data_IF_505446855792
#
_entry.id   IF_505446855792
#
_cell.length_a   1.000
_cell.length_b   1.000
_cell.length_c   1.000
_cell.angle_alpha   90.00
_cell.angle_beta   90.00
_cell.angle_gamma   90.00
#
_symmetry.space_group_name_H-M   'P 1'
#
loop_
_entity.id
_entity.type
_entity.pdbx_description
1 polymer ?
#
# COMPACT_ATOMS: atom_id res chain seq x y z
N UNK A 1 1.61 10.24 27.10
CA UNK A 1 1.06 10.82 25.95
C UNK A 1 1.89 12.48 25.89
N UNK A 2 2.33 13.18 24.89
CA UNK A 2 2.14 14.55 24.57
C UNK A 2 0.86 14.80 24.99
N UNK A 3 0.24 16.18 25.29
CA UNK A 3 -1.02 16.14 25.44
C UNK A 3 -1.99 17.25 23.51
N UNK A 4 -1.98 16.22 23.02
CA UNK A 4 -1.78 16.40 21.59
C UNK A 4 -3.45 17.31 21.57
N UNK A 5 -3.17 18.26 21.45
CA UNK A 5 -4.31 19.44 21.60
C UNK A 5 -5.02 19.45 19.97
N UNK A 6 -5.64 19.92 19.64
CA UNK A 6 -6.13 20.24 18.21
C UNK A 6 -5.97 21.36 17.55
N UNK A 7 -4.91 22.40 18.44
CA UNK A 7 -3.99 23.17 17.88
C UNK A 7 -3.02 22.57 17.62
N UNK A 8 -2.49 21.76 17.85
CA UNK A 8 -0.99 21.11 18.07
C UNK A 8 -1.54 19.94 16.31
N UNK A 9 -2.41 19.89 16.53
CA UNK A 9 -3.01 18.77 14.97
C UNK A 9 -2.90 19.57 14.12
N UNK A 10 -3.62 20.76 14.23
CA UNK A 10 -3.95 21.73 13.36
C UNK A 10 -2.97 22.82 12.87
N UNK A 11 -2.08 22.52 13.64
CA UNK A 11 -0.91 23.19 13.10
C UNK A 11 -0.04 22.44 12.65
N UNK A 12 0.77 20.69 12.94
CA UNK A 12 0.87 19.97 12.18
C UNK A 12 0.84 19.57 10.67
N UNK A 13 -0.66 19.52 10.69
CA UNK A 13 -1.33 19.56 9.52
C UNK A 13 -0.79 20.86 8.15
N UNK A 14 -1.06 21.84 9.03
CA UNK A 14 -1.08 23.22 8.22
C UNK A 14 0.18 23.64 7.76
N UNK A 15 1.01 22.88 8.48
CA UNK A 15 2.68 22.78 8.18
C UNK A 15 3.41 21.49 6.86
N UNK A 16 2.62 21.05 6.54
CA UNK A 16 2.46 19.76 5.31
C UNK A 16 1.47 19.92 4.42
N UNK A 17 1.61 20.36 3.33
CA UNK A 17 1.36 20.09 1.85
C UNK A 17 0.60 18.77 1.82
N UNK A 18 0.83 17.73 2.71
CA UNK A 18 -0.46 16.76 2.78
C UNK A 18 -1.56 16.53 2.74
N UNK A 19 -2.10 17.66 3.31
CA UNK A 19 -3.61 17.88 3.59
C UNK A 19 -4.22 19.18 3.23
N UNK A 20 -3.85 20.07 1.95
CA UNK A 20 -4.06 21.18 1.57
C UNK A 20 -5.67 20.64 0.63
N UNK A 21 -5.38 19.19 0.33
CA UNK A 21 -7.31 19.60 -0.08
C UNK A 21 -8.15 18.81 0.69
N UNK A 22 -7.88 18.78 1.81
CA UNK A 22 -8.45 17.70 2.73
C UNK A 22 -9.82 18.47 4.05
N UNK A 23 -10.78 17.80 4.15
CA UNK A 23 -12.04 18.84 4.86
C UNK A 23 -12.02 17.50 5.85
N UNK A 24 -11.06 17.47 6.50
CA UNK A 24 -11.54 16.09 7.22
C UNK A 24 -11.69 16.42 8.56
N UNK A 25 -12.13 16.20 9.73
CA UNK A 25 -12.44 16.78 10.54
C UNK A 25 -11.13 16.20 11.31
N UNK A 26 -10.54 16.73 12.06
CA UNK A 26 -9.33 15.85 13.23
C UNK A 26 -9.83 15.61 14.70
N UNK A 27 -9.42 14.75 15.47
CA UNK A 27 -9.56 14.04 16.65
C UNK A 27 -8.05 14.49 17.74
N UNK A 28 -8.20 15.27 18.27
CA UNK A 28 -6.88 15.09 19.18
C UNK A 28 -6.66 13.46 19.64
N UNK A 29 -7.84 12.62 20.13
CA UNK A 29 -7.62 11.43 20.41
C UNK A 29 -7.60 10.37 19.07
N UNK A 30 -6.41 9.38 19.38
CA UNK A 30 -6.90 8.46 18.58
C UNK A 30 -7.87 7.33 18.66
N UNK A 31 -8.07 6.73 17.27
CA UNK A 31 -9.19 6.02 17.56
C UNK A 31 -9.13 4.50 17.68
N UNK A 32 -9.90 4.50 18.95
CA UNK A 32 -9.15 2.99 20.08
C UNK A 32 -9.67 1.63 19.43
N UNK A 33 -8.70 0.91 19.45
CA UNK A 33 -9.21 -0.51 18.59
C UNK A 33 -8.86 -1.23 19.79
N UNK A 34 -10.57 -2.43 19.88
CA UNK A 34 -10.11 -3.46 21.17
C UNK A 34 -9.13 -4.67 20.75
N UNK A 35 -8.86 -5.50 21.42
CA UNK A 35 -7.79 -6.45 21.05
C UNK A 35 -8.78 -7.48 19.81
N UNK A 36 -9.65 -7.98 19.95
CA UNK A 36 -10.71 -8.58 18.98
C UNK A 36 -10.62 -7.70 17.64
N UNK A 37 -10.72 -6.68 17.64
CA UNK A 37 -10.72 -5.68 16.51
C UNK A 37 -8.82 -5.99 15.20
N UNK A 38 -8.09 -5.81 16.51
CA UNK A 38 -6.84 -5.79 16.43
C UNK A 38 -6.27 -7.38 15.70
N UNK A 39 -7.22 -8.58 15.75
CA UNK A 39 -6.81 -9.75 15.99
C UNK A 39 -7.71 -9.89 14.54
N UNK A 40 -8.86 -9.34 14.01
CA UNK A 40 -9.86 -9.03 12.84
C UNK A 40 -8.99 -8.83 11.87
N UNK A 41 -8.49 -7.75 12.10
CA UNK A 41 -7.08 -6.70 11.35
C UNK A 41 -5.89 -7.43 10.65
N UNK A 42 -5.79 -8.51 11.64
CA UNK A 42 -4.21 -8.90 11.11
C UNK A 42 -5.21 -10.32 10.46
N UNK A 43 -6.55 -11.16 10.60
CA UNK A 43 -7.13 -12.03 9.92
C UNK A 43 -7.26 -11.88 8.53
N UNK A 44 -8.04 -10.62 8.34
CA UNK A 44 -8.21 -9.66 7.16
C UNK A 44 -7.17 -9.50 6.30
N UNK A 45 -5.79 -9.31 7.02
CA UNK A 45 -4.48 -8.90 5.87
C UNK A 45 -4.03 -10.65 5.41
N UNK A 46 -4.11 -11.65 6.62
CA UNK A 46 -3.68 -12.85 5.62
C UNK A 46 -4.73 -13.20 4.80
N UNK A 47 -6.10 -12.99 5.37
CA UNK A 47 -6.92 -13.77 3.96
C UNK A 47 -6.93 -12.81 3.08
N UNK A 48 -6.65 -11.09 3.09
CA UNK A 48 -6.03 -10.69 1.46
C UNK A 48 -4.75 -11.74 0.63
N UNK A 49 -3.94 -11.98 1.53
CA UNK A 49 -2.63 -12.32 0.62
C UNK A 49 -2.89 -13.97 0.11
N UNK A 50 -3.74 -14.23 0.77
CA UNK A 50 -4.35 -15.85 0.08
C UNK A 50 -5.55 -15.77 -0.79
N UNK A 51 -6.45 -14.18 -0.65
CA UNK A 51 -7.10 -13.98 -2.43
C UNK A 51 -6.14 -13.95 -3.57
N UNK A 52 -5.03 -13.21 -3.47
CA UNK A 52 -3.90 -12.73 -3.92
C UNK A 52 -3.52 -14.12 -4.80
N UNK A 53 -3.08 -15.21 -3.92
CA UNK A 53 -2.42 -16.13 -4.61
C UNK A 53 -3.77 -17.33 -5.52
N UNK A 54 -4.87 -16.99 -4.91
CA UNK A 54 -5.96 -17.91 -5.40
C UNK A 54 -6.71 -17.24 -6.81
N UNK A 55 -6.62 -15.77 -6.82
CA UNK A 55 -6.52 -14.96 -7.92
C UNK A 55 -5.54 -15.12 -9.05
N UNK A 56 -4.44 -15.13 -8.81
CA UNK A 56 -3.32 -15.74 -9.36
C UNK A 56 -3.54 -17.15 -10.12
N UNK A 57 -3.34 -17.77 -9.35
CA UNK A 57 -3.19 -19.62 -9.28
C UNK A 57 -5.22 -19.51 -10.46
N UNK A 58 -6.24 -18.62 -10.36
CA UNK A 58 -7.50 -18.71 -11.09
C UNK A 58 -6.87 -18.11 -12.40
N UNK A 59 -6.14 -17.23 -12.76
CA UNK A 59 -6.02 -16.18 -13.97
C UNK A 59 -4.89 -17.05 -14.53
N UNK A 60 -3.58 -17.81 -14.03
CA UNK A 60 -3.09 -18.50 -15.26
C UNK A 60 -3.65 -19.72 -15.19
N UNK A 61 -4.49 -20.64 -15.04
CA UNK A 61 -5.49 -21.36 -15.17
C UNK A 61 -6.39 -20.81 -16.02
N UNK A 62 -6.93 -19.89 -16.42
CA UNK A 62 -7.62 -19.71 -17.17
C UNK A 62 -6.72 -19.52 -18.70
N UNK A 63 -5.89 -18.74 -18.26
CA UNK A 63 -5.18 -18.65 -19.14
C UNK A 63 -4.33 -19.86 -20.29
N UNK A 64 -4.30 -20.25 -18.98
CA UNK A 64 -4.01 -22.18 -19.85
C UNK A 64 -5.07 -22.95 -20.38
N UNK A 65 -6.20 -22.70 -20.11
CA UNK A 65 -7.33 -23.37 -20.85
C UNK A 65 -7.20 -25.53 -19.53
N UNK A 66 -6.69 -24.63 -18.41
CA UNK A 66 -6.27 -25.80 -17.27
C UNK A 66 -7.94 -25.81 -16.62
N UNK A 67 -8.11 -27.18 -15.86
CA UNK A 67 -9.17 -27.17 -15.08
C UNK A 67 -8.63 -26.41 -13.53
N UNK A 68 -9.35 -25.52 -13.16
CA UNK A 68 -9.20 -25.00 -11.79
C UNK A 68 -9.55 -26.13 -10.38
N UNK A 69 -10.03 -27.09 -10.34
CA UNK A 69 -9.94 -28.13 -9.48
C UNK A 69 -9.68 -29.36 -10.06
N UNK A 70 -8.75 -30.00 -9.20
CA UNK A 70 -7.83 -31.28 -9.74
C UNK A 70 -8.81 -32.53 -9.74
N UNK A 71 -10.47 -32.98 -9.10
CA UNK A 71 -10.96 -33.62 -9.25
C UNK A 71 -12.43 -32.91 -9.88
N UNK A 72 -12.46 -32.37 -10.37
CA UNK A 72 -13.79 -31.65 -10.93
C UNK A 72 -13.40 -30.53 -12.55
N UNK A 73 -14.14 -31.28 -13.75
CA UNK A 73 -14.25 -30.27 -14.75
C UNK A 73 -14.30 -29.13 -14.73
N UNK A 74 -13.58 -28.04 -14.03
CA UNK A 74 -14.27 -26.53 -14.06
C UNK A 74 -13.19 -25.79 -14.75
N UNK A 75 -13.31 -25.37 -16.05
CA UNK A 75 -12.68 -24.46 -16.82
C UNK A 75 -13.63 -23.10 -16.67
N UNK A 76 -13.17 -21.62 -16.11
CA UNK A 76 -13.28 -21.08 -16.59
C UNK A 76 -12.09 -19.32 -17.57
N UNK A 77 -12.27 -19.62 -18.86
CA UNK A 77 -11.40 -19.18 -19.63
C UNK A 77 -11.83 -17.62 -19.72
N UNK A 78 -13.12 -17.50 -19.54
CA UNK A 78 -13.89 -16.12 -19.25
C UNK A 78 -13.07 -15.52 -18.46
N UNK A 79 -12.31 -15.58 -17.19
CA UNK A 79 -11.32 -14.72 -16.17
C UNK A 79 -10.40 -14.63 -16.64
N UNK A 80 -9.84 -14.61 -17.78
CA UNK A 80 -8.57 -13.80 -17.90
C UNK A 80 -8.85 -13.47 -19.39
N UNK A 81 -10.17 -13.42 -20.33
CA UNK A 81 -11.07 -12.96 -20.85
C UNK A 81 -11.67 -11.52 -20.27
N UNK A 82 -11.88 -11.42 -19.00
CA UNK A 82 -12.43 -10.32 -18.59
C UNK A 82 -11.40 -9.58 -18.10
N UNK A 83 -10.02 -10.16 -17.16
CA UNK A 83 -9.09 -9.10 -16.98
C UNK A 83 -8.11 -8.88 -17.42
N UNK A 84 -7.88 -9.39 -18.47
CA UNK A 84 -7.18 -8.88 -19.36
C UNK A 84 -8.37 -7.21 -20.27
N UNK A 85 -9.40 -7.44 -20.14
CA UNK A 85 -10.37 -6.40 -21.04
C UNK A 85 -9.61 -5.17 -20.89
N UNK A 86 -9.09 -4.47 -22.22
CA UNK A 86 -9.07 -2.97 -22.47
C UNK A 86 -7.92 -2.93 -21.88
N UNK A 87 -6.20 -4.36 -21.65
CA UNK A 87 -5.42 -3.73 -21.22
C UNK A 87 -4.31 -3.46 -22.27
N UNK A 88 -3.39 -2.86 -22.32
CA UNK A 88 -2.14 -3.10 -23.64
C UNK A 88 -1.57 -4.46 -23.61
N UNK A 89 -1.32 -4.96 -25.06
CA UNK A 89 -1.00 -6.29 -25.26
C UNK A 89 0.38 -6.40 -24.27
N UNK A 90 1.44 -5.10 -23.86
CA UNK A 90 2.43 -5.33 -23.53
C UNK A 90 2.19 -5.69 -21.70
N UNK A 91 1.33 -5.11 -21.38
CA UNK A 91 0.76 -5.40 -20.07
C UNK A 91 -0.05 -6.63 -19.61
N UNK A 92 -0.33 -7.28 -20.56
CA UNK A 92 -0.68 -8.59 -20.64
C UNK A 92 0.47 -9.63 -20.36
N UNK A 93 1.30 -9.21 -21.34
CA UNK A 93 2.22 -10.37 -21.75
C UNK A 93 3.09 -9.96 -20.52
N UNK A 94 3.63 -8.87 -19.76
CA UNK A 94 4.18 -8.69 -18.50
C UNK A 94 3.44 -9.42 -17.18
N UNK A 95 2.34 -9.62 -17.15
CA UNK A 95 1.45 -9.92 -16.39
C UNK A 95 1.52 -11.62 -16.36
N UNK A 96 1.54 -12.26 -17.82
CA UNK A 96 1.65 -13.42 -17.90
C UNK A 96 3.29 -14.60 -17.88
N UNK A 97 4.07 -13.17 -17.87
CA UNK A 97 5.69 -13.95 -17.51
C UNK A 97 5.90 -14.47 -16.47
N UNK A 98 6.50 -15.85 -16.30
CA UNK A 98 6.88 -16.80 -15.53
C UNK A 98 7.46 -16.25 -14.76
N UNK A 99 8.45 -14.80 -14.54
CA UNK A 99 9.19 -14.12 -13.76
C UNK A 99 8.57 -13.45 -12.37
N UNK A 100 7.21 -13.07 -13.05
CA UNK A 100 6.30 -12.84 -12.23
C UNK A 100 5.40 -13.06 -10.93
N UNK A 101 5.88 -14.53 -11.45
CA UNK A 101 4.97 -15.91 -11.02
C UNK A 101 4.85 -15.68 -9.27
N UNK A 102 4.27 -15.99 -8.60
CA UNK A 102 3.93 -15.30 -7.15
C UNK A 102 5.28 -13.94 -6.46
N UNK A 103 4.90 -13.21 -7.50
CA UNK A 103 5.16 -11.52 -6.88
C UNK A 103 3.85 -11.57 -6.51
N UNK A 104 3.88 -10.93 -5.24
CA UNK A 104 2.87 -10.02 -4.40
C UNK A 104 3.03 -8.62 -4.47
N UNK A 105 1.88 -7.70 -4.24
CA UNK A 105 2.02 -6.04 -4.10
C UNK A 105 2.77 -5.84 -2.65
N UNK A 106 3.58 -4.96 -3.18
CA UNK A 106 4.17 -4.66 -1.92
C UNK A 106 3.30 -4.13 -0.93
N UNK A 107 2.10 -3.48 -1.46
CA UNK A 107 1.31 -3.00 -0.26
C UNK A 107 -0.03 -3.60 -0.74
N UNK A 108 -0.71 -3.87 -0.30
CA UNK A 108 -2.36 -4.33 0.28
C UNK A 108 -3.37 -3.00 1.18
N UNK A 109 -4.18 -2.98 0.42
CA UNK A 109 -5.02 -1.32 1.26
C UNK A 109 -6.26 -1.99 1.17
N UNK A 110 -6.80 -2.64 2.11
CA UNK A 110 -8.21 -3.45 1.94
C UNK A 110 -9.27 -1.83 2.66
N UNK A 111 -10.16 -1.34 2.13
CA UNK A 111 -11.23 -0.70 2.68
C UNK A 111 -12.38 -0.72 3.77
N UNK A 112 -12.83 -0.87 4.81
CA UNK A 112 -13.05 -2.01 5.63
C UNK A 112 -14.70 -0.84 6.25
N UNK A 113 -15.73 -1.49 6.42
CA UNK A 113 -16.45 -0.94 7.04
C UNK A 113 -16.83 -1.17 8.58
N UNK A 114 -16.50 -0.60 9.41
CA UNK A 114 -16.86 -1.07 10.78
C UNK A 114 -18.55 -0.88 10.58
N UNK A 115 -18.78 -2.54 11.24
CA UNK A 115 -20.61 -2.79 11.40
C UNK A 115 -20.78 -3.93 13.23
N UNK A 116 -21.79 -3.64 13.47
CA UNK A 116 -22.26 -4.54 14.93
C UNK A 116 -21.24 -5.77 14.90
N UNK A 117 -21.14 -6.27 13.80
CA UNK A 117 -19.78 -8.02 13.77
C UNK A 117 -18.78 -7.54 14.05
N UNK A 118 -18.17 -5.90 13.63
CA UNK A 118 -16.71 -5.88 13.27
C UNK A 118 -16.61 -5.20 11.73
N UNK A 119 -15.36 -5.80 11.18
CA UNK A 119 -14.98 -5.31 9.88
C UNK A 119 -15.66 -5.95 8.98
N UNK A 120 -15.74 -5.35 7.73
CA UNK A 120 -16.48 -5.46 6.42
C UNK A 120 -15.89 -5.75 5.50
N UNK A 121 -15.25 -6.39 4.69
CA UNK A 121 -14.25 -5.65 3.59
C UNK A 121 -15.22 -5.30 2.43
N UNK A 122 -14.56 -4.29 1.87
CA UNK A 122 -15.93 -3.52 0.75
C UNK A 122 -14.71 -3.39 -0.86
N UNK A 123 -13.39 -3.26 -0.25
CA UNK A 123 -12.50 -3.10 -1.88
C UNK A 123 -11.43 -3.87 -0.93
N UNK A 124 -10.34 -4.09 -2.28
CA UNK A 124 -9.10 -4.37 -2.07
C UNK A 124 -8.77 -3.96 -3.35
N UNK A 125 -7.24 -2.82 -2.64
CA UNK A 125 -6.67 -1.82 -3.50
C UNK A 125 -5.07 -2.32 -3.56
N UNK A 126 -3.96 -2.52 -4.52
CA UNK A 126 -2.70 -2.47 -4.36
C UNK A 126 -2.06 -1.53 -4.68
N UNK A 127 -2.30 -0.59 -4.57
CA UNK A 127 -1.72 1.12 -4.80
C UNK A 127 -1.29 1.29 -3.90
N UNK A 128 -0.10 1.95 -3.36
CA UNK A 128 0.51 2.67 -2.38
C UNK A 128 -0.32 3.81 -1.42
N UNK A 129 -1.08 4.01 -2.81
CA UNK A 129 -2.11 5.60 -2.43
C UNK A 129 -2.47 5.91 -0.52
N UNK A 130 -2.38 6.41 -0.05
CA UNK A 130 -2.29 6.65 1.81
C UNK A 130 -1.66 6.38 2.42
N UNK A 131 -0.26 5.90 1.89
CA UNK A 131 0.77 5.36 2.89
C UNK A 131 1.33 6.11 3.40
N UNK A 132 1.68 7.06 2.85
CA UNK A 132 2.34 8.10 3.34
C UNK A 132 1.77 9.51 4.14
N UNK A 133 -0.05 9.73 4.21
CA UNK A 133 -0.76 10.17 5.00
C UNK A 133 -0.93 9.50 6.37
N UNK A 134 -0.96 8.37 6.13
CA UNK A 134 -1.14 7.40 7.60
C UNK A 134 -0.03 7.00 8.09
N UNK A 135 1.58 7.14 7.64
CA UNK A 135 2.52 7.37 8.23
C UNK A 135 2.82 8.69 9.00
N UNK A 136 2.35 9.79 8.39
CA UNK A 136 2.44 10.94 8.91
C UNK A 136 1.54 10.48 10.34
N UNK A 137 0.08 10.83 10.13
CA UNK A 137 -0.82 10.53 11.43
C UNK A 137 -0.20 9.49 12.61
N UNK A 138 0.43 8.23 11.73
CA UNK A 138 1.08 7.53 13.06
C UNK A 138 2.10 7.88 13.93
N UNK A 139 2.83 8.82 13.29
CA UNK A 139 4.21 9.75 13.68
C UNK A 139 3.14 10.87 14.84
N UNK A 140 2.19 11.23 14.58
CA UNK A 140 1.75 12.63 14.61
C UNK A 140 0.92 12.14 16.31
N UNK A 141 0.39 11.16 16.30
CA UNK A 141 -0.14 10.42 17.53
C UNK A 141 0.59 9.86 18.41
N UNK A 142 1.41 8.91 17.54
CA UNK A 142 2.21 7.58 18.69
C UNK A 142 3.49 8.72 19.27
N UNK A 143 3.93 9.57 18.09
CA UNK A 143 5.28 10.35 18.30
C UNK A 143 6.32 8.78 18.41
N UNK A 144 7.91 8.79 18.76
CA UNK A 144 8.54 7.89 18.52
C UNK A 144 8.57 6.84 19.18
N UNK A 145 7.66 7.06 20.45
CA UNK A 145 7.92 6.00 21.69
C UNK A 145 6.55 4.96 21.99
N UNK A 146 5.43 5.39 21.44
CA UNK A 146 4.10 4.88 21.51
C UNK A 146 3.70 3.87 20.73
N UNK A 147 4.56 2.57 22.01
CA UNK A 147 4.01 1.42 21.09
C UNK A 147 2.51 0.81 21.26
N UNK A 148 1.88 1.63 21.54
CA UNK A 148 -0.06 1.51 21.28
C UNK A 148 -0.60 1.96 20.22
N UNK A 149 -0.05 2.95 18.98
CA UNK A 149 -0.06 3.10 17.90
C UNK A 149 -0.05 1.89 16.84
N UNK A 150 -0.48 2.21 16.01
CA UNK A 150 -0.51 0.98 14.92
C UNK A 150 0.49 1.47 14.26
N UNK A 151 1.80 0.92 13.72
CA UNK A 151 2.58 1.71 12.56
C UNK A 151 3.36 2.69 13.22
N UNK A 152 3.87 2.77 14.80
CA UNK A 152 4.83 3.44 15.35
C UNK A 152 5.69 3.56 15.08
N UNK A 153 6.63 4.87 15.37
CA UNK A 153 8.09 4.59 15.35
C UNK A 153 8.81 4.48 13.60
N UNK A 154 7.69 4.86 12.64
CA UNK A 154 7.86 5.04 11.50
C UNK A 154 7.99 3.49 10.91
N UNK A 155 7.30 2.49 11.46
CA UNK A 155 7.36 1.15 11.37
C UNK A 155 6.60 1.01 9.85
N UNK A 156 5.61 1.77 9.33
CA UNK A 156 4.39 1.71 8.14
C UNK A 156 6.04 2.26 7.06
N UNK A 157 6.49 2.87 7.32
CA UNK A 157 7.37 3.63 5.83
C UNK A 157 8.42 2.74 5.67
N UNK A 158 9.30 2.44 7.14
CA UNK A 158 10.26 1.35 7.29
C UNK A 158 10.03 0.24 6.75
N UNK A 159 8.50 -0.80 6.71
CA UNK A 159 7.86 -1.81 5.57
C UNK A 159 8.04 -1.66 4.48
N UNK A 160 7.12 -0.49 3.94
CA UNK A 160 7.34 -0.07 2.91
C UNK A 160 8.49 -0.37 2.09
N UNK A 161 9.26 0.33 2.75
CA UNK A 161 10.89 0.27 1.68
C UNK A 161 11.48 -1.11 2.13
N UNK A 162 11.29 -1.90 3.00
CA UNK A 162 11.94 -3.63 3.14
C UNK A 162 10.91 -3.79 2.50
N UNK A 163 9.92 -4.07 1.58
CA UNK A 163 9.31 -4.78 0.65
C UNK A 163 9.66 -4.49 -0.32
N UNK A 164 10.06 -2.96 -0.97
CA UNK A 164 10.44 -3.11 -1.92
C UNK A 164 12.67 -3.33 -2.54
N UNK A 165 12.72 -2.97 -0.89
CA UNK A 165 14.05 -3.48 -1.30
C UNK A 165 14.73 -5.07 -1.22
N UNK A 166 13.37 -5.96 -0.61
CA UNK A 166 13.41 -7.36 -0.97
C UNK A 166 13.32 -7.89 -2.46
N UNK A 167 12.88 -6.67 -2.86
CA UNK A 167 12.65 -7.54 -4.69
C UNK A 167 14.39 -7.27 -5.79
N UNK A 168 15.49 -6.45 -4.61
CA UNK A 168 16.70 -6.67 -5.15
C UNK A 168 17.82 -7.24 -4.28
N UNK A 169 17.39 -8.47 -3.32
CA UNK A 169 18.38 -8.69 -2.07
C UNK A 169 19.76 -8.33 -2.45
N UNK A 170 20.38 -8.07 -4.21
CA UNK A 170 22.15 -7.97 -4.03
C UNK A 170 22.63 -6.76 -3.51
N UNK A 171 20.93 -5.92 -3.80
CA UNK A 171 21.71 -3.83 -3.47
C UNK A 171 21.14 -4.37 -1.93
N UNK A 172 22.75 -3.50 -1.85
CA UNK A 172 22.67 -3.33 -0.32
C UNK A 172 21.70 -2.30 0.25
N UNK A 173 21.79 -0.94 -0.82
CA UNK A 173 21.49 0.50 -0.28
C UNK A 173 20.82 0.65 -1.88
N UNK A 174 19.28 -0.16 -2.22
CA UNK A 174 19.02 0.17 -3.48
C UNK A 174 17.94 1.31 -3.66
N UNK A 175 18.15 2.00 -4.97
CA UNK A 175 17.66 3.56 -5.65
C UNK A 175 16.63 3.01 -5.58
N UNK A 176 15.36 3.78 -5.86
CA UNK A 176 13.58 3.04 -5.41
C UNK A 176 13.35 4.92 -5.72
N UNK A 177 12.82 4.29 -7.16
CA UNK A 177 12.28 5.92 -7.63
C UNK A 177 10.52 5.62 -7.42
N UNK A 178 9.44 6.53 -6.94
CA UNK A 178 8.32 6.38 -6.60
C UNK A 178 7.66 7.46 -7.53
N UNK A 179 7.26 6.54 -8.60
CA UNK A 179 6.50 7.34 -9.75
C UNK A 179 5.21 8.02 -9.39
N UNK A 180 4.71 9.33 -9.67
CA UNK A 180 3.65 9.31 -9.61
C UNK A 180 3.34 10.59 -10.61
N UNK A 181 2.34 9.87 -11.57
CA UNK A 181 1.63 10.57 -12.81
C UNK A 181 0.83 11.97 -12.45
N UNK A 182 0.38 12.36 -13.34
CA UNK A 182 -0.14 13.50 -13.15
C UNK A 182 -1.87 13.29 -12.94
N UNK A 183 -2.44 11.91 -13.19
CA UNK A 183 -3.25 11.75 -13.49
C UNK A 183 -3.59 10.68 -11.61
N UNK A 184 -2.86 11.07 -11.32
CA UNK A 184 -2.50 10.40 -9.48
C UNK A 184 -2.15 11.76 -8.52
N UNK A 185 -1.81 13.10 -9.72
CA UNK A 185 -1.20 13.66 -8.60
C UNK A 185 -1.53 14.21 -7.50
N UNK A 186 -2.43 14.11 -6.53
CA UNK A 186 -3.35 14.06 -5.54
C UNK A 186 -2.46 13.34 -4.25
N UNK A 187 -1.84 12.40 -4.68
CA UNK A 187 -1.16 11.55 -3.91
C UNK A 187 0.45 11.47 -4.05
N UNK A 188 1.07 12.74 -4.81
CA UNK A 188 2.32 12.90 -5.17
C UNK A 188 2.88 13.83 -3.72
N UNK A 189 2.00 14.81 -2.66
CA UNK A 189 2.55 15.08 -1.63
C UNK A 189 2.59 14.23 -0.35
N UNK A 190 1.91 13.37 -0.19
CA UNK A 190 2.81 12.39 0.72
C UNK A 190 3.21 11.23 0.38
N UNK A 191 3.30 10.89 -0.87
CA UNK A 191 4.66 10.00 -1.31
C UNK A 191 6.11 10.97 -1.41
N UNK A 192 6.07 12.06 -1.81
CA UNK A 192 7.69 13.17 -1.55
C UNK A 192 7.54 13.16 0.04
N UNK A 193 6.52 13.36 1.52
CA UNK A 193 6.97 13.16 2.34
C UNK A 193 7.52 12.02 2.83
N UNK A 194 7.13 11.09 2.30
CA UNK A 194 7.64 9.57 2.33
C UNK A 194 8.73 9.35 2.24
N UNK A 195 8.87 9.97 0.80
CA UNK A 195 10.33 9.41 0.24
C UNK A 195 11.41 10.37 1.53
N UNK A 196 10.41 11.78 1.49
CA UNK A 196 12.38 12.35 2.35
C UNK A 196 12.27 12.06 4.11
N UNK A 197 11.41 10.96 4.44
CA UNK A 197 11.51 10.60 5.20
C UNK A 197 12.49 9.20 5.63
N UNK A 198 12.16 8.28 4.49
CA UNK A 198 12.94 7.31 4.17
C UNK A 198 14.85 7.96 3.74
N UNK A 199 14.72 9.07 3.06
CA UNK A 199 15.90 10.04 2.54
C UNK A 199 16.39 10.46 4.54
N UNK A 200 15.88 10.56 5.13
CA UNK A 200 16.33 10.96 6.31
C UNK A 200 17.06 9.90 7.31
N UNK A 201 16.47 8.73 6.98
CA UNK A 201 17.02 7.65 7.48
C UNK A 201 18.56 7.03 6.76
N UNK A 202 18.96 7.60 5.34
CA UNK A 202 20.02 7.17 4.61
C UNK A 202 19.23 6.54 3.17
N UNK A 203 18.39 5.92 3.39
CA UNK A 203 17.49 5.05 2.52
C UNK A 203 17.76 6.07 0.70
N UNK A 204 17.63 5.56 0.01
CA UNK A 204 17.56 6.15 -1.66
C UNK A 204 16.31 6.17 -2.30
N UNK A 205 15.30 7.02 -1.68
CA UNK A 205 14.15 7.07 -2.49
C UNK A 205 13.52 8.35 -2.52
N UNK A 206 13.47 8.29 -4.04
CA UNK A 206 12.73 9.25 -4.31
C UNK A 206 11.41 9.29 -5.30
N UNK A 207 10.69 10.61 -4.94
CA UNK A 207 9.05 10.66 -5.60
C UNK A 207 9.40 11.63 -6.74
N UNK A 208 9.23 11.12 -8.03
CA UNK A 208 8.94 12.17 -9.39
C UNK A 208 7.75 11.81 -9.86
N UNK A 209 8.10 12.33 -11.38
CA UNK A 209 7.11 12.53 -12.16
C UNK A 209 7.85 11.06 -13.49
N UNK A 210 6.48 10.61 -14.06
CA UNK A 210 7.70 9.69 -15.12
C UNK A 210 8.39 10.38 -16.12
N UNK A 211 8.27 10.96 -16.59
CA UNK A 211 8.97 12.34 -17.29
C UNK A 211 10.45 13.10 -16.84
N UNK A 212 10.58 13.03 -15.46
CA UNK A 212 11.42 13.04 -14.57
C UNK A 212 12.65 11.57 -14.45
N UNK A 213 12.18 10.93 -15.04
CA UNK A 213 13.03 9.32 -15.12
C UNK A 213 14.25 9.87 -15.73
N UNK A 214 15.14 9.50 -15.38
CA UNK A 214 16.85 9.91 -16.22
C UNK A 214 17.36 11.24 -15.84
N UNK A 215 16.67 11.78 -14.86
CA UNK A 215 17.24 13.28 -14.79
C UNK A 215 17.52 13.73 -13.64
N UNK A 216 17.12 12.55 -12.51
CA UNK A 216 17.82 12.79 -11.33
C UNK A 216 18.97 12.38 -11.60
N UNK A 217 19.35 13.38 -11.08
CA UNK A 217 20.92 13.80 -10.49
C UNK A 217 21.44 12.81 -9.11
N UNK A 218 21.83 11.78 -9.35
CA UNK A 218 21.74 10.62 -8.26
C UNK A 218 23.39 11.40 -7.35
#
# INVERSE_FOLDING_TARGET
MPDLSYDTLRSAFSAQSLFEDKTWRLSPEAWPLTPEQVAQLEQIGGACLEFHQALETLYLRSVAGKNLLRNKPLLAPWVADYLDRGKPAALVQHARDSRNRGAFPAVLRPDLLLTEEGFALTELDSVPGGIGLTAFLNQLYGGDTDATILGHSGAMAENFHQSLAALRPELRNPLIAILVSDEAATYRPEMRWLAEQLQRQGKRVFCMRPEEIGRAHV
#
